data_IF_989469564294
#
_entry.id   IF_989469564294
#
_cell.length_a   1.000
_cell.length_b   1.000
_cell.length_c   1.000
_cell.angle_alpha   90.00
_cell.angle_beta   90.00
_cell.angle_gamma   90.00
#
_symmetry.space_group_name_H-M   'P 1'
#
loop_
_entity.id
_entity.type
_entity.pdbx_description
1 polymer ?
#
# COMPACT_ATOMS: atom_id res chain seq x y z
N UNK A 1 -12.59 12.58 0.28
CA UNK A 1 -13.23 14.67 0.32
C UNK A 1 -14.17 14.40 1.54
N UNK A 2 -15.25 13.98 1.44
CA UNK A 2 -16.30 14.11 2.68
C UNK A 2 -15.43 14.49 3.89
N UNK A 3 -14.88 13.47 4.61
CA UNK A 3 -13.91 13.02 5.39
C UNK A 3 -13.10 14.71 6.02
N UNK A 4 -12.32 14.85 5.00
CA UNK A 4 -11.33 15.78 5.39
C UNK A 4 -12.51 17.23 5.24
N UNK A 5 -13.51 17.43 4.52
CA UNK A 5 -13.91 18.80 4.59
C UNK A 5 -14.52 18.79 5.79
N UNK A 6 -15.55 17.41 6.53
CA UNK A 6 -16.18 17.12 8.17
C UNK A 6 -14.90 17.67 8.89
N UNK A 7 -13.44 16.99 9.12
CA UNK A 7 -12.96 17.07 9.91
C UNK A 7 -12.20 18.63 10.26
N UNK A 8 -12.47 19.28 8.90
CA UNK A 8 -11.76 21.09 8.65
C UNK A 8 -12.73 21.92 9.10
N UNK A 9 -14.14 21.02 9.16
CA UNK A 9 -15.37 22.27 9.45
C UNK A 9 -15.74 21.88 10.79
N UNK A 10 -15.15 20.71 11.60
CA UNK A 10 -15.52 20.29 12.74
C UNK A 10 -14.16 21.14 13.75
N UNK A 11 -13.08 21.22 13.17
CA UNK A 11 -12.07 22.33 13.16
C UNK A 11 -11.95 23.70 13.52
N UNK A 12 -12.96 24.23 12.33
CA UNK A 12 -12.97 25.39 13.10
C UNK A 12 -14.25 26.01 13.20
N UNK A 13 -15.18 25.35 13.47
CA UNK A 13 -16.40 24.95 14.14
C UNK A 13 -16.36 25.18 15.57
N UNK A 14 -14.77 25.22 16.22
CA UNK A 14 -14.32 24.76 17.93
C UNK A 14 -14.85 23.98 18.33
N UNK A 15 -14.98 22.87 17.95
CA UNK A 15 -15.65 21.54 18.46
C UNK A 15 -14.69 20.98 19.70
N UNK A 16 -15.05 21.07 20.51
CA UNK A 16 -14.04 20.60 21.79
C UNK A 16 -13.89 19.24 21.67
N UNK A 17 -12.62 19.11 22.35
CA UNK A 17 -11.87 17.62 22.25
C UNK A 17 -12.72 16.66 22.61
N UNK A 18 -14.04 17.30 23.65
CA UNK A 18 -14.97 16.34 24.34
C UNK A 18 -16.37 16.45 23.66
N UNK A 19 -16.40 16.71 22.32
CA UNK A 19 -17.37 16.59 21.80
C UNK A 19 -17.85 14.84 20.94
N UNK A 20 -19.23 15.16 21.25
CA UNK A 20 -19.52 13.70 21.34
C UNK A 20 -19.77 13.09 19.34
N UNK A 21 -19.89 13.88 18.79
CA UNK A 21 -19.33 13.36 17.34
C UNK A 21 -18.31 13.22 17.33
N UNK A 22 -17.23 13.73 17.98
CA UNK A 22 -15.45 13.14 17.80
C UNK A 22 -15.45 11.53 18.45
N UNK A 23 -15.89 11.56 19.68
CA UNK A 23 -16.25 10.12 20.54
C UNK A 23 -16.77 9.22 19.50
N UNK A 24 -18.04 9.62 19.01
CA UNK A 24 -18.89 8.76 18.04
C UNK A 24 -17.69 7.79 16.99
N UNK A 25 -17.41 9.03 16.49
CA UNK A 25 -16.20 8.35 15.49
C UNK A 25 -14.76 7.68 15.18
N UNK A 26 -14.49 8.02 17.20
CA UNK A 26 -13.32 7.34 17.58
C UNK A 26 -14.08 6.30 18.19
N UNK A 27 -15.39 5.57 18.64
CA UNK A 27 -15.28 4.51 18.36
C UNK A 27 -15.70 3.62 17.41
N UNK A 28 -16.70 3.94 16.66
CA UNK A 28 -16.65 3.78 15.11
C UNK A 28 -15.07 3.44 14.15
N UNK A 29 -13.94 4.11 14.87
CA UNK A 29 -13.20 3.42 14.48
C UNK A 29 -12.28 2.17 15.15
N UNK A 30 -12.31 2.45 16.43
CA UNK A 30 -12.02 1.17 17.20
C UNK A 30 -12.76 -0.10 16.49
N UNK A 31 -14.29 -0.16 16.51
CA UNK A 31 -15.07 -1.60 16.14
C UNK A 31 -14.55 -1.58 14.59
N UNK A 32 -14.59 -0.60 13.95
CA UNK A 32 -13.92 -1.42 12.64
C UNK A 32 -12.14 -2.21 12.72
N UNK A 33 -11.73 -1.84 13.37
CA UNK A 33 -10.21 -2.21 13.59
C UNK A 33 -10.35 -3.50 14.23
N UNK A 34 -11.62 -3.54 15.14
CA UNK A 34 -11.68 -5.01 15.49
C UNK A 34 -12.30 -6.60 14.47
N UNK A 35 -12.99 -5.48 13.49
CA UNK A 35 -13.53 -6.25 12.17
C UNK A 35 -12.70 -6.90 11.47
N UNK A 36 -11.53 -6.04 11.28
CA UNK A 36 -10.60 -6.25 10.66
C UNK A 36 -9.46 -7.04 11.14
N UNK A 37 -9.37 -7.23 12.65
CA UNK A 37 -8.63 -8.23 13.10
C UNK A 37 -9.42 -9.63 12.62
N UNK A 38 -10.35 -10.11 12.61
CA UNK A 38 -11.10 -10.99 12.32
C UNK A 38 -10.59 -11.23 11.02
N UNK A 39 -11.03 -10.22 10.04
CA UNK A 39 -10.17 -10.78 8.63
C UNK A 39 -9.05 -11.35 8.24
N UNK A 40 -8.13 -11.05 8.79
CA UNK A 40 -6.73 -10.93 9.23
C UNK A 40 -6.15 -12.76 9.05
N UNK A 41 -7.12 -12.83 10.45
CA UNK A 41 -7.36 -14.48 10.46
C UNK A 41 -7.25 -15.28 8.86
N UNK A 42 -7.98 -14.96 8.33
CA UNK A 42 -8.72 -15.49 7.12
C UNK A 42 -7.07 -14.98 5.56
N UNK A 43 -7.01 -14.04 6.08
CA UNK A 43 -5.85 -13.88 4.64
C UNK A 43 -4.79 -15.25 4.39
N UNK A 44 -4.47 -15.87 5.18
CA UNK A 44 -3.45 -16.67 4.68
C UNK A 44 -4.16 -17.93 3.78
N UNK A 45 -5.71 -18.10 3.94
CA UNK A 45 -6.10 -18.62 2.74
C UNK A 45 -6.76 -17.93 1.74
N UNK A 46 -6.86 -17.04 1.56
CA UNK A 46 -7.21 -16.03 0.26
C UNK A 46 -6.00 -16.13 -0.53
N UNK A 47 -4.58 -15.71 0.62
CA UNK A 47 -3.40 -15.96 -0.54
C UNK A 47 -3.68 -16.99 -1.59
N UNK A 48 -3.30 -18.25 -0.61
CA UNK A 48 -3.12 -19.44 -1.18
C UNK A 48 -3.84 -19.93 -2.18
N UNK A 49 -5.30 -19.35 -1.94
CA UNK A 49 -6.72 -19.74 -3.19
C UNK A 49 -6.21 -19.05 -4.53
N UNK A 50 -5.19 -17.82 -4.63
CA UNK A 50 -5.44 -16.33 -5.47
C UNK A 50 -4.08 -17.55 -6.22
N UNK A 51 -3.19 -17.63 -5.47
CA UNK A 51 -1.83 -18.30 -6.41
C UNK A 51 -2.09 -19.16 -6.75
N UNK A 52 -2.43 -20.38 -6.35
CA UNK A 52 -3.19 -21.25 -6.96
C UNK A 52 -3.85 -21.31 -8.29
N UNK A 53 -4.38 -20.13 -8.38
CA UNK A 53 -5.47 -20.01 -9.40
C UNK A 53 -4.80 -19.33 -10.66
N UNK A 54 -3.75 -18.34 -10.22
CA UNK A 54 -3.01 -17.93 -11.39
C UNK A 54 -1.88 -18.91 -11.71
N UNK A 55 -1.11 -20.00 -11.10
CA UNK A 55 -0.51 -20.98 -11.57
C UNK A 55 -1.04 -21.91 -12.46
N UNK A 56 -2.99 -22.66 -11.89
CA UNK A 56 -3.44 -23.43 -13.07
C UNK A 56 -4.14 -22.78 -14.49
N UNK A 57 -3.73 -21.87 -14.86
CA UNK A 57 -4.37 -21.07 -16.01
C UNK A 57 -3.79 -20.73 -17.05
N UNK A 58 -2.41 -20.59 -17.19
CA UNK A 58 -1.70 -20.25 -18.85
C UNK A 58 -0.10 -21.10 -19.25
N UNK A 59 -0.28 -22.43 -18.79
CA UNK A 59 0.74 -23.95 -18.91
C UNK A 59 1.89 -23.29 -18.96
N UNK A 60 2.82 -24.31 -19.44
CA UNK A 60 4.14 -24.24 -19.00
C UNK A 60 5.42 -23.47 -20.01
N UNK A 61 4.90 -23.20 -21.13
CA UNK A 61 5.40 -21.93 -22.21
C UNK A 61 5.66 -20.85 -22.17
N UNK A 62 4.48 -19.80 -21.85
CA UNK A 62 4.01 -19.17 -21.80
C UNK A 62 4.24 -18.48 -20.17
N UNK A 63 4.70 -19.35 -19.16
CA UNK A 63 4.73 -19.00 -17.62
C UNK A 63 6.25 -18.27 -18.20
N UNK A 64 7.07 -18.56 -18.88
CA UNK A 64 8.55 -18.26 -18.55
C UNK A 64 8.54 -16.48 -19.13
N UNK A 65 8.21 -16.15 -20.30
CA UNK A 65 7.80 -14.96 -20.46
C UNK A 65 7.62 -13.74 -19.52
N UNK A 66 5.74 -14.60 -18.95
CA UNK A 66 4.99 -14.17 -17.92
C UNK A 66 5.87 -13.65 -16.64
N UNK A 67 6.46 -15.19 -15.85
CA UNK A 67 7.49 -14.97 -14.99
C UNK A 67 8.52 -13.88 -15.10
N UNK A 68 9.15 -13.88 -16.00
CA UNK A 68 10.32 -12.90 -16.13
C UNK A 68 9.82 -11.50 -15.99
N UNK A 69 8.69 -10.77 -16.35
CA UNK A 69 7.71 -9.85 -16.27
C UNK A 69 7.47 -9.35 -14.96
N UNK A 70 6.70 -10.61 -14.10
CA UNK A 70 6.41 -10.59 -12.64
C UNK A 70 8.26 -10.37 -11.97
N UNK A 71 8.95 -11.51 -12.13
CA UNK A 71 10.49 -11.26 -11.39
C UNK A 71 11.12 -9.45 -11.75
N UNK A 72 10.80 -9.06 -12.83
CA UNK A 72 11.22 -7.30 -13.17
C UNK A 72 10.55 -6.54 -12.21
N UNK A 73 9.13 -6.63 -12.47
CA UNK A 73 8.03 -5.74 -11.55
C UNK A 73 8.60 -6.11 -10.11
N UNK A 74 8.53 -7.27 -9.35
CA UNK A 74 9.38 -7.28 -7.95
C UNK A 74 10.59 -6.81 -7.64
N UNK A 75 11.41 -6.89 -8.94
CA UNK A 75 12.55 -6.29 -8.98
C UNK A 75 12.89 -5.19 -8.76
N UNK A 76 12.33 -4.37 -9.61
CA UNK A 76 12.34 -2.48 -9.48
C UNK A 76 11.73 -2.46 -8.48
N UNK A 77 10.20 -2.92 -8.18
CA UNK A 77 9.62 -2.43 -7.21
C UNK A 77 10.74 -2.16 -5.30
N UNK A 78 11.27 -3.77 -5.68
CA UNK A 78 12.43 -3.91 -4.59
C UNK A 78 13.38 -2.84 -4.19
N UNK A 79 13.69 -2.57 -5.64
CA UNK A 79 15.26 -1.34 -5.65
C UNK A 79 14.53 -0.46 -5.52
N UNK A 80 13.04 0.20 -5.68
CA UNK A 80 12.68 1.54 -5.70
C UNK A 80 12.46 1.65 -3.89
N UNK A 81 11.79 0.87 -3.43
CA UNK A 81 11.50 0.53 -1.68
C UNK A 81 13.06 0.85 -1.48
N UNK A 82 13.97 -0.60 -1.57
CA UNK A 82 15.38 -0.08 -0.72
C UNK A 82 16.17 1.50 -1.27
N UNK A 83 15.68 1.39 -2.49
CA UNK A 83 17.09 2.83 -3.10
C UNK A 83 16.09 4.21 -2.87
N UNK A 84 15.06 4.20 -3.57
CA UNK A 84 14.33 5.49 -4.09
C UNK A 84 13.91 5.91 -2.50
N UNK A 85 13.19 5.23 -1.79
CA UNK A 85 12.66 5.26 -0.27
C UNK A 85 13.23 5.38 0.35
N UNK A 86 14.56 4.30 0.56
CA UNK A 86 15.55 4.25 1.60
C UNK A 86 16.18 5.72 1.32
N UNK A 87 16.32 6.29 0.59
CA UNK A 87 17.26 7.91 0.36
C UNK A 87 16.67 8.93 0.71
N UNK A 88 15.13 8.51 0.51
CA UNK A 88 14.02 9.99 1.15
C UNK A 88 14.06 9.22 2.35
N UNK A 89 14.16 8.44 2.78
CA UNK A 89 14.01 8.09 4.41
C UNK A 89 15.52 8.54 5.30
N UNK A 90 16.49 8.36 4.60
CA UNK A 90 17.61 8.34 4.76
C UNK A 90 17.67 10.28 4.75
N UNK A 91 17.48 10.74 4.32
CA UNK A 91 17.19 12.50 3.76
C UNK A 91 16.60 13.55 4.70
N UNK A 92 15.82 12.65 5.22
CA UNK A 92 14.52 12.64 6.36
C UNK A 92 15.31 12.19 7.92
N UNK A 93 16.30 11.85 7.74
CA UNK A 93 17.21 10.58 8.91
C UNK A 93 16.00 9.69 9.83
N UNK A 94 15.48 8.76 8.83
CA UNK A 94 14.78 8.21 9.11
C UNK A 94 15.27 6.65 8.52
N UNK A 95 15.15 5.03 8.69
CA UNK A 95 15.58 4.10 8.53
C UNK A 95 14.60 3.45 7.99
N UNK A 96 14.42 3.27 6.49
CA UNK A 96 13.55 2.55 5.80
C UNK A 96 13.25 0.82 6.22
N UNK A 97 14.52 0.13 6.76
CA UNK A 97 14.62 -1.19 7.01
C UNK A 97 13.99 -0.88 8.74
N UNK A 98 13.78 -0.11 9.32
CA UNK A 98 13.14 0.46 11.30
C UNK A 98 11.30 0.43 10.35
N UNK A 99 10.94 1.25 9.50
CA UNK A 99 9.49 0.81 8.64
C UNK A 99 9.03 0.36 8.18
N UNK A 100 10.20 -0.66 7.61
CA UNK A 100 9.54 -2.13 7.23
C UNK A 100 9.42 -3.12 8.09
N UNK A 101 9.99 -2.94 9.17
CA UNK A 101 9.99 -3.88 10.48
C UNK A 101 8.81 -4.08 10.97
N UNK A 102 8.30 -2.09 11.42
CA UNK A 102 7.14 -1.85 11.71
C UNK A 102 5.80 -2.35 10.82
N UNK A 103 5.64 -2.00 9.92
CA UNK A 103 4.48 -2.63 9.32
C UNK A 103 4.87 -3.98 8.48
N UNK A 104 5.80 -4.80 8.86
CA UNK A 104 5.80 -6.21 8.26
C UNK A 104 4.31 -6.52 8.07
N UNK A 105 3.19 -6.96 9.38
CA UNK A 105 2.22 -7.77 9.62
C UNK A 105 1.20 -7.12 8.42
N UNK A 106 1.28 -6.24 8.05
CA UNK A 106 0.63 -4.91 7.61
C UNK A 106 0.95 -5.77 5.75
N UNK A 107 2.26 -6.13 5.55
CA UNK A 107 2.68 -6.40 4.21
C UNK A 107 2.32 -8.18 4.21
N UNK A 108 2.16 -8.42 5.10
CA UNK A 108 1.82 -10.08 5.17
C UNK A 108 0.55 -10.22 4.97
N UNK A 109 -0.26 -9.08 5.29
CA UNK A 109 -2.04 -9.06 5.26
C UNK A 109 -1.86 -8.39 3.65
N UNK A 110 -1.47 -7.89 3.10
CA UNK A 110 -1.27 -7.25 1.77
C UNK A 110 -0.72 -8.12 0.85
N UNK A 111 0.16 -9.25 0.90
CA UNK A 111 0.78 -10.42 0.41
C UNK A 111 -0.72 -11.17 0.26
N UNK A 112 -1.00 -11.53 1.15
CA UNK A 112 -2.51 -12.22 1.06
C UNK A 112 -3.96 -12.21 0.33
N UNK A 113 -4.49 -10.80 0.94
CA UNK A 113 -5.56 -10.17 -0.03
C UNK A 113 -4.96 -9.67 -1.02
N UNK A 114 -3.38 -9.03 -1.33
CA UNK A 114 -3.36 -8.26 -2.73
C UNK A 114 -4.12 -6.53 -2.57
N UNK A 115 -4.62 -6.20 -1.37
CA UNK A 115 -5.34 -5.17 -1.54
C UNK A 115 -4.52 -3.97 -0.23
N UNK A 116 -4.03 -3.01 -0.04
CA UNK A 116 -3.65 -2.10 0.94
C UNK A 116 -4.95 -1.54 1.77
N UNK A 117 -5.98 -1.84 1.27
CA UNK A 117 -7.19 -0.81 1.89
C UNK A 117 -7.59 -1.79 3.19
N UNK A 118 -7.73 -3.17 3.26
CA UNK A 118 -7.21 -4.16 3.58
C UNK A 118 -6.63 -3.83 5.17
N UNK A 119 -5.45 -3.24 4.97
CA UNK A 119 -4.35 -2.82 5.91
C UNK A 119 -4.45 -1.69 6.74
N UNK A 120 -5.40 -0.53 5.78
CA UNK A 120 -5.16 0.65 6.13
C UNK A 120 -5.85 1.05 7.74
N UNK A 121 -7.03 0.44 7.80
CA UNK A 121 -7.28 0.78 9.18
C UNK A 121 -6.29 0.29 10.30
N UNK A 122 -5.85 -0.56 10.39
CA UNK A 122 -4.64 -1.18 11.65
C UNK A 122 -3.14 -0.34 11.09
N UNK A 123 -3.14 0.13 10.02
CA UNK A 123 -1.71 0.56 9.22
C UNK A 123 -1.90 2.42 10.39
N UNK A 124 -2.70 2.82 10.15
CA UNK A 124 -3.39 4.20 10.61
C UNK A 124 -3.04 3.95 12.67
N UNK A 125 -3.73 2.91 13.02
CA UNK A 125 -3.26 2.91 14.73
C UNK A 125 -1.74 2.57 14.70
N UNK A 126 -0.98 2.28 13.88
CA UNK A 126 0.13 1.68 14.12
C UNK A 126 1.16 2.60 14.06
N UNK A 127 0.77 3.20 12.86
CA UNK A 127 1.76 4.50 12.93
C UNK A 127 1.14 5.90 13.83
N UNK A 128 0.33 6.09 14.40
CA UNK A 128 -0.41 6.92 15.46
C UNK A 128 1.01 6.06 16.68
N UNK A 129 0.85 5.05 16.95
CA UNK A 129 1.10 4.43 18.09
C UNK A 129 2.70 4.49 17.93
N UNK A 130 3.04 4.24 16.86
CA UNK A 130 5.15 4.87 16.68
C UNK A 130 5.09 5.85 16.77
N UNK A 131 4.23 6.97 16.94
CA UNK A 131 4.90 8.12 17.61
C UNK A 131 4.44 9.40 16.66
N UNK A 132 3.76 8.48 15.22
CA UNK A 132 3.41 9.82 14.14
C UNK A 132 1.95 10.66 14.55
N UNK A 133 1.71 12.12 14.48
CA UNK A 133 0.09 12.88 15.41
C UNK A 133 -0.76 11.74 14.24
N UNK A 134 -1.44 11.89 14.79
CA UNK A 134 -3.08 11.16 14.26
C UNK A 134 -3.75 12.07 13.46
N UNK A 135 -3.46 13.48 13.12
CA UNK A 135 -4.00 14.53 12.34
C UNK A 135 -3.29 14.23 10.87
N UNK A 136 -1.68 14.20 11.26
CA UNK A 136 -1.23 13.71 9.96
C UNK A 136 -1.54 12.59 9.08
N UNK A 137 -1.94 11.30 10.15
CA UNK A 137 -1.73 9.83 10.09
C UNK A 137 -2.84 9.69 8.74
N UNK A 138 -4.26 10.41 9.65
CA UNK A 138 -5.42 10.71 9.08
C UNK A 138 -5.35 11.49 7.91
N UNK A 139 -4.55 12.50 7.60
CA UNK A 139 -4.83 13.26 6.15
C UNK A 139 -4.20 12.66 5.18
N UNK A 140 -2.77 12.57 5.19
CA UNK A 140 -1.39 11.58 4.92
C UNK A 140 -2.04 10.28 4.25
N UNK A 141 -2.07 9.37 4.70
CA UNK A 141 -2.63 8.28 4.69
C UNK A 141 -3.29 7.91 3.73
N UNK A 142 -4.91 8.64 4.05
CA UNK A 142 -6.31 8.90 3.05
C UNK A 142 -5.91 9.18 1.87
N UNK A 143 -5.01 10.00 1.72
CA UNK A 143 -4.99 10.64 0.45
C UNK A 143 -4.00 10.26 -0.08
N UNK A 144 -3.01 9.51 0.17
CA UNK A 144 -2.01 8.89 0.06
C UNK A 144 -1.78 7.53 -1.37
N UNK A 145 -3.27 6.99 -0.76
CA UNK A 145 -4.25 5.64 -0.83
C UNK A 145 -4.85 6.55 -2.74
N UNK A 146 -5.14 7.61 -2.51
CA UNK A 146 -6.02 7.77 -3.70
C UNK A 146 -4.57 8.74 -4.78
N UNK A 147 -3.74 9.17 -4.30
CA UNK A 147 -2.79 10.02 -5.23
C UNK A 147 -1.11 9.60 -5.15
N UNK A 148 -1.03 8.88 -4.00
CA UNK A 148 0.30 7.99 -3.94
C UNK A 148 0.74 6.76 -4.18
N UNK A 149 0.38 6.28 -5.67
CA UNK A 149 0.27 4.70 -6.40
C UNK A 149 1.21 4.72 -7.05
N UNK A 150 2.82 4.36 -6.21
CA UNK A 150 4.08 4.03 -7.12
C UNK A 150 4.06 3.36 -7.27
N UNK A 151 3.45 1.72 -6.85
CA UNK A 151 3.41 0.30 -7.24
C UNK A 151 2.85 0.77 -8.69
N UNK A 152 1.69 1.07 -8.67
CA UNK A 152 0.74 1.53 -10.10
C UNK A 152 1.53 2.08 -11.16
N UNK A 153 2.81 2.97 -10.96
CA UNK A 153 3.09 3.55 -11.74
C UNK A 153 4.10 2.75 -12.58
N UNK A 154 5.05 2.19 -11.39
CA UNK A 154 5.92 1.34 -12.16
C UNK A 154 4.84 0.13 -12.75
N UNK A 155 4.08 -0.59 -12.46
CA UNK A 155 3.54 -1.52 -12.92
C UNK A 155 2.82 -0.56 -14.28
N UNK A 156 1.91 0.15 -14.57
CA UNK A 156 1.68 0.78 -16.17
C UNK A 156 2.92 1.03 -16.56
N UNK A 157 3.65 1.53 -16.27
CA UNK A 157 5.53 2.04 -17.31
C UNK A 157 5.66 0.21 -17.86
N UNK A 158 5.88 -0.99 -17.03
CA UNK A 158 6.46 -2.16 -17.18
C UNK A 158 5.50 -2.46 -18.54
N UNK A 159 4.41 -2.58 -18.02
CA UNK A 159 3.06 -3.32 -18.86
C UNK A 159 2.94 -2.68 -19.87
N UNK A 160 2.91 -1.15 -20.18
CA UNK A 160 3.13 -0.56 -21.39
C UNK A 160 4.00 -1.18 -22.39
N UNK A 161 5.37 -1.54 -21.94
CA UNK A 161 6.61 -2.18 -22.02
C UNK A 161 6.21 -2.86 -22.77
N UNK A 162 5.99 -4.10 -21.78
CA UNK A 162 5.81 -5.62 -21.85
C UNK A 162 4.72 -5.95 -23.21
N UNK A 163 3.55 -5.02 -23.36
CA UNK A 163 2.83 -5.27 -24.48
C UNK A 163 3.38 -5.10 -25.55
N UNK A 164 3.91 -3.73 -25.88
CA UNK A 164 5.02 -3.42 -26.96
C UNK A 164 5.62 -4.98 -27.46
N UNK A 165 6.54 -5.19 -26.58
CA UNK A 165 7.57 -6.51 -26.91
C UNK A 165 6.31 -7.63 -27.33
N UNK A 166 5.54 -7.90 -26.70
CA UNK A 166 4.48 -9.35 -26.74
C UNK A 166 3.85 -8.47 -28.16
N UNK A 167 3.40 -8.29 -28.45
CA UNK A 167 2.90 -7.60 -29.35
C UNK A 167 3.67 -7.34 -30.93
N UNK A 168 5.36 -7.51 -30.74
CA UNK A 168 6.10 -7.27 -31.73
C UNK A 168 5.90 -5.22 -32.32
N UNK A 169 5.13 -4.90 -31.38
CA UNK A 169 4.18 -3.19 -32.03
C UNK A 169 5.72 -2.59 -31.94
N UNK A 170 6.06 -1.30 -32.85
CA UNK A 170 6.85 -0.48 -32.82
C UNK A 170 6.65 0.54 -31.84
N UNK A 171 7.79 0.27 -30.76
CA UNK A 171 7.12 1.42 -29.51
C UNK A 171 8.48 2.22 -29.24
N UNK A 172 8.70 3.37 -29.95
CA UNK A 172 10.05 4.36 -29.85
C UNK A 172 9.86 5.33 -28.77
N UNK A 173 10.85 6.54 -28.56
CA UNK A 173 11.34 7.21 -27.36
C UNK A 173 10.01 7.85 -27.19
N UNK A 174 9.55 8.53 -28.27
CA UNK A 174 8.70 9.84 -28.55
C UNK A 174 7.55 8.64 -27.72
N UNK A 175 7.15 7.61 -28.25
CA UNK A 175 5.74 7.08 -28.43
C UNK A 175 5.90 6.58 -26.57
N UNK A 176 6.82 6.49 -25.68
CA UNK A 176 7.10 5.97 -24.43
C UNK A 176 6.75 7.12 -23.82
N UNK A 177 7.77 8.48 -24.03
CA UNK A 177 7.44 9.67 -23.23
C UNK A 177 6.03 10.17 -23.52
N UNK A 178 5.58 9.89 -24.55
CA UNK A 178 3.82 10.35 -24.64
C UNK A 178 2.60 9.47 -23.92
N UNK A 179 3.30 8.21 -23.65
CA UNK A 179 2.16 7.45 -22.90
C UNK A 179 2.62 7.38 -21.68
N UNK A 180 3.86 7.84 -21.23
CA UNK A 180 4.79 7.97 -19.81
C UNK A 180 3.95 9.39 -19.47
N UNK A 181 4.01 10.57 -20.26
CA UNK A 181 3.34 11.82 -19.81
C UNK A 181 1.66 11.14 -19.32
N UNK A 182 1.15 11.21 -19.95
CA UNK A 182 -0.18 10.25 -19.91
C UNK A 182 -0.48 9.23 -18.28
N UNK A 183 0.31 8.45 -18.41
CA UNK A 183 0.74 7.95 -17.19
C UNK A 183 0.36 8.57 -15.93
N UNK A 184 1.46 9.09 -16.36
CA UNK A 184 1.16 9.91 -15.03
C UNK A 184 0.28 10.93 -14.49
N UNK A 185 -0.09 11.75 -15.99
CA UNK A 185 -1.06 12.01 -15.26
C UNK A 185 -2.55 11.17 -15.08
N UNK A 186 -2.72 10.38 -15.41
CA UNK A 186 -4.31 9.54 -15.10
C UNK A 186 -3.79 8.19 -13.86
N UNK A 187 -2.54 8.31 -13.71
CA UNK A 187 -2.65 7.47 -12.25
C UNK A 187 -2.74 8.27 -11.02
N UNK A 188 -3.32 9.59 -11.01
CA UNK A 188 -3.73 10.30 -9.74
C UNK A 188 -5.35 10.09 -10.20
N UNK A 189 -5.90 9.97 -9.12
CA UNK A 189 -7.40 9.87 -8.75
C UNK A 189 -7.72 9.22 -9.31
N UNK A 190 -7.29 7.38 -8.87
CA UNK A 190 -8.11 6.32 -8.99
C UNK A 190 -8.18 5.46 -7.97
N UNK A 191 -9.16 4.91 -8.02
CA UNK A 191 -9.87 3.97 -6.59
C UNK A 191 -8.58 2.69 -6.25
N UNK A 192 -8.48 2.49 -5.35
CA UNK A 192 -7.28 1.48 -4.99
C UNK A 192 -7.98 0.21 -4.46
N UNK A 193 -8.77 -0.20 -5.27
CA UNK A 193 -9.12 -1.57 -5.14
C UNK A 193 -7.92 -2.45 -5.84
N UNK A 194 -8.03 -3.39 -5.79
CA UNK A 194 -7.37 -4.79 -6.41
C UNK A 194 -7.95 -4.89 -8.19
N UNK A 195 -7.26 -4.94 -9.11
CA UNK A 195 -7.22 -4.93 -9.88
C UNK A 195 -7.36 -3.58 -10.83
N UNK A 196 -7.52 -2.48 -10.50
CA UNK A 196 -7.81 -1.20 -10.21
C UNK A 196 -6.23 -0.47 -11.51
N UNK A 197 -4.86 -0.85 -10.82
CA UNK A 197 -4.10 -0.41 -12.01
C UNK A 197 -4.37 -1.20 -13.10
N UNK A 198 -4.88 -2.67 -13.46
CA UNK A 198 -5.18 -2.81 -14.64
C UNK A 198 -6.18 -2.07 -15.51
N UNK A 199 -7.57 -1.73 -14.64
CA UNK A 199 -8.41 -0.85 -15.26
C UNK A 199 -8.17 0.12 -16.10
N UNK A 200 -7.16 1.20 -14.82
CA UNK A 200 -6.64 2.16 -15.18
C UNK A 200 -5.62 2.20 -16.65
N UNK A 201 -4.93 0.75 -16.61
CA UNK A 201 -3.66 0.80 -17.67
C UNK A 201 -4.72 0.85 -19.05
N UNK A 202 -6.12 0.08 -19.18
CA UNK A 202 -6.65 -0.33 -19.97
C UNK A 202 -7.65 0.63 -20.46
N UNK A 203 -8.19 1.69 -19.54
CA UNK A 203 -8.53 2.96 -19.97
C UNK A 203 -7.72 3.66 -20.51
N UNK A 204 -6.43 3.77 -19.76
CA UNK A 204 -5.48 4.69 -20.77
C UNK A 204 -4.80 4.17 -22.53
N UNK A 205 -4.88 2.83 -22.42
CA UNK A 205 -4.44 2.34 -23.12
C UNK A 205 -5.76 2.81 -24.89
N UNK A 206 -7.01 2.80 -24.48
CA UNK A 206 -8.26 3.06 -25.10
C UNK A 206 -7.99 4.69 -25.70
N UNK A 207 -7.77 5.27 -24.82
CA UNK A 207 -7.53 6.69 -25.38
C UNK A 207 -6.10 6.98 -25.56
N UNK A 208 -4.99 6.16 -25.87
CA UNK A 208 -3.67 6.79 -26.13
C UNK A 208 -3.52 6.13 -27.56
N UNK A 209 -4.32 4.67 -28.10
CA UNK A 209 -4.23 4.07 -29.01
C UNK A 209 -3.25 3.60 -29.52
N UNK A 210 -1.97 3.85 -29.29
CA UNK A 210 -0.60 3.33 -29.61
C UNK A 210 -0.12 1.83 -29.43
N UNK A 211 -0.65 1.12 -28.47
CA UNK A 211 -0.71 -0.11 -28.30
C UNK A 211 -2.15 -0.82 -28.73
N UNK A 212 -1.82 -2.22 -28.94
CA UNK A 212 -2.64 -2.65 -29.18
C UNK A 212 -3.52 -3.49 -27.70
N UNK A 213 -5.21 -3.41 -28.00
CA UNK A 213 -5.86 -3.46 -26.41
C UNK A 213 -5.58 -5.33 -26.47
N UNK A 214 -5.69 -6.06 -27.70
CA UNK A 214 -5.38 -7.42 -27.10
C UNK A 214 -4.27 -8.00 -26.30
N UNK A 215 -3.38 -6.95 -26.05
CA UNK A 215 -1.89 -7.23 -25.27
C UNK A 215 -2.33 -7.26 -24.19
N UNK A 216 -3.29 -6.36 -23.87
CA UNK A 216 -4.03 -6.74 -22.48
C UNK A 216 -4.52 -7.70 -21.89
N UNK A 217 -4.55 -8.78 -22.80
CA UNK A 217 -5.31 -10.27 -22.56
C UNK A 217 -3.92 -10.92 -22.03
N UNK A 218 -2.79 -10.82 -22.27
CA UNK A 218 -1.81 -11.32 -21.57
C UNK A 218 -1.35 -11.22 -20.56
N UNK A 219 -1.91 -9.99 -19.58
CA UNK A 219 -1.66 -9.90 -18.64
C UNK A 219 -2.18 -10.17 -17.34
N UNK A 220 -3.65 -10.15 -17.42
CA UNK A 220 -4.80 -11.11 -17.38
C UNK A 220 -4.27 -12.01 -15.73
N UNK A 221 -3.07 -13.01 -16.62
CA UNK A 221 -3.02 -14.11 -16.41
C UNK A 221 -1.53 -14.16 -14.91
N UNK A 222 -1.23 -12.65 -14.73
CA UNK A 222 -0.33 -12.22 -14.18
C UNK A 222 -1.12 -11.57 -12.98
N UNK A 223 -2.08 -10.83 -13.53
CA UNK A 223 -2.64 -9.75 -12.82
C UNK A 223 -2.75 -9.90 -11.11
N UNK A 224 -3.00 -11.03 -10.43
CA UNK A 224 -2.79 -11.42 -9.32
C UNK A 224 -1.87 -11.17 -8.65
N UNK A 225 -0.55 -11.50 -9.30
CA UNK A 225 0.41 -11.51 -8.81
C UNK A 225 1.48 -9.98 -9.10
N UNK A 226 1.09 -9.53 -9.88
CA UNK A 226 1.08 -7.92 -10.26
C UNK A 226 0.53 -6.78 -9.40
N UNK A 227 -0.53 -7.17 -9.07
CA UNK A 227 -1.60 -5.99 -8.25
C UNK A 227 -0.97 -6.66 -6.82
N UNK A 228 -0.58 -7.92 -6.08
CA UNK A 228 -0.41 -7.99 -4.87
C UNK A 228 1.05 -7.22 -4.76
N UNK A 229 2.47 -7.45 -5.79
CA UNK A 229 3.45 -6.47 -5.42
C UNK A 229 3.09 -5.04 -5.57
N UNK A 230 1.95 -4.60 -6.43
CA UNK A 230 1.53 -3.40 -6.56
C UNK A 230 0.86 -2.69 -4.89
N UNK A 231 0.12 -3.32 -4.52
CA UNK A 231 -0.08 -3.15 -3.07
C UNK A 231 0.58 -3.05 -1.84
N UNK A 232 1.33 -3.96 -2.06
CA UNK A 232 2.79 -3.46 -1.01
C UNK A 232 3.49 -2.63 -1.19
N UNK A 233 4.12 -2.46 -2.39
CA UNK A 233 4.80 -1.15 -2.82
C UNK A 233 4.14 0.25 -2.83
N UNK A 234 2.68 0.41 -2.62
CA UNK A 234 1.88 1.30 -2.70
C UNK A 234 2.40 1.35 -0.78
N UNK A 235 1.62 0.85 -0.19
CA UNK A 235 1.33 0.87 1.41
C UNK A 235 3.29 1.53 2.12
N UNK A 236 3.88 0.77 1.67
CA UNK A 236 5.33 1.05 1.78
C UNK A 236 5.67 2.51 1.68
N UNK A 237 5.16 3.13 0.13
CA UNK A 237 5.45 4.56 -0.19
C UNK A 237 4.68 5.39 0.62
N UNK A 238 3.55 4.85 1.10
CA UNK A 238 2.40 5.91 1.70
C UNK A 238 2.78 5.65 3.25
N UNK A 239 3.41 4.53 3.73
CA UNK A 239 3.91 4.62 5.54
C UNK A 239 5.16 5.59 5.55
N UNK A 240 6.39 5.79 4.51
CA UNK A 240 7.12 6.35 4.29
C UNK A 240 6.49 7.87 4.20
N UNK A 241 5.93 8.53 3.34
CA UNK A 241 5.37 9.52 3.45
C UNK A 241 4.35 10.28 4.70
N UNK A 242 4.24 9.15 5.29
CA UNK A 242 3.48 10.18 6.65
C UNK A 242 4.72 9.96 7.59
N UNK A 243 5.44 9.20 7.57
CA UNK A 243 6.69 9.18 8.73
C UNK A 243 7.50 11.07 8.05
N UNK A 244 7.72 10.80 6.74
CA UNK A 244 8.43 11.90 6.00
C UNK A 244 7.54 13.85 7.20
N UNK A 245 6.36 13.58 6.62
CA UNK A 245 5.47 14.59 6.41
C UNK A 245 5.62 15.12 7.74
N UNK A 246 5.45 13.86 9.19
CA UNK A 246 5.50 13.84 10.29
C UNK A 246 6.96 14.55 11.02
N UNK A 247 7.86 14.03 10.31
CA UNK A 247 9.12 14.60 11.20
C UNK A 247 8.96 16.48 10.40
N UNK A 248 8.97 16.84 9.12
CA UNK A 248 9.06 17.98 8.62
C UNK A 248 8.17 18.65 9.59
N UNK A 249 6.78 18.45 10.19
CA UNK A 249 5.88 18.98 10.67
C UNK A 249 6.47 19.22 12.35
N UNK A 250 7.33 18.60 12.79
CA UNK A 250 7.78 18.72 14.04
C UNK A 250 6.88 17.93 14.53
N UNK A 251 5.87 16.57 14.26
CA UNK A 251 4.70 16.08 15.08
C UNK A 251 5.04 14.34 14.74
N UNK A 252 6.24 14.18 15.41
CA UNK A 252 6.75 13.06 15.17
C UNK A 252 7.38 12.52 16.36
N UNK A 253 7.37 11.70 17.39
CA UNK A 253 8.27 11.21 18.52
C UNK A 253 9.13 9.79 18.28
N UNK A 254 10.20 10.41 17.77
CA UNK A 254 11.34 9.12 17.44
C UNK A 254 11.49 7.96 18.50
N UNK A 255 11.46 8.04 20.19
CA UNK A 255 11.23 7.31 21.36
C UNK A 255 10.24 6.46 20.90
N UNK A 256 9.13 7.09 20.66
CA UNK A 256 8.05 6.07 20.49
C UNK A 256 7.84 4.71 19.39
N UNK A 257 8.59 5.27 18.18
CA UNK A 257 8.99 4.07 16.89
C UNK A 257 9.94 3.11 18.18
N UNK A 258 10.90 3.88 18.63
CA UNK A 258 12.32 2.59 19.31
C UNK A 258 11.52 1.70 20.23
N UNK A 259 10.57 2.24 21.19
CA UNK A 259 9.72 1.87 22.08
C UNK A 259 8.69 0.07 21.45
N UNK A 260 8.19 1.43 20.49
CA UNK A 260 7.28 0.12 19.87
C UNK A 260 7.61 -0.75 19.07
N UNK A 261 8.90 -1.12 18.55
CA UNK A 261 9.63 -1.84 17.78
C UNK A 261 10.58 -2.66 18.62
N UNK A 262 10.31 -2.38 19.84
CA UNK A 262 11.54 -3.06 21.34
C UNK A 262 10.04 -3.75 22.07
N UNK A 263 8.89 -3.46 22.05
CA UNK A 263 7.72 -4.14 22.57
C UNK A 263 7.28 -5.55 21.32
N UNK A 264 7.16 -5.22 20.11
CA UNK A 264 7.12 -5.70 19.12
C UNK A 264 7.91 -6.80 18.55
N UNK A 265 9.49 -6.79 19.52
CA UNK A 265 10.21 -7.95 19.25
C UNK A 265 10.00 -8.43 20.47
N UNK A 266 9.88 -8.22 21.55
CA UNK A 266 9.53 -8.94 22.80
C UNK A 266 7.86 -9.33 22.52
N UNK A 267 7.15 -9.55 21.80
CA UNK A 267 6.00 -10.06 21.28
C UNK A 267 4.51 -9.56 22.41
N UNK A 268 5.36 -8.08 23.45
CA UNK A 268 4.57 -7.51 24.37
C UNK A 268 3.02 -6.66 23.22
N UNK A 269 3.28 -6.35 22.11
CA UNK A 269 2.21 -6.17 21.60
C UNK A 269 1.21 -7.10 20.69
N UNK A 270 0.24 -7.49 20.73
CA UNK A 270 -0.91 -8.26 20.14
C UNK A 270 -0.59 -8.08 18.30
N UNK A 271 -0.72 -9.44 18.10
CA UNK A 271 -0.47 -8.79 16.22
C UNK A 271 -1.64 -8.24 15.60
N UNK A 272 -2.16 -7.10 16.26
CA UNK A 272 -3.40 -6.43 15.47
C UNK A 272 -3.04 -4.59 16.63
N UNK A 273 -2.03 -4.58 16.83
CA UNK A 273 -1.55 -3.78 17.19
C UNK A 273 -1.93 -2.84 18.53
N UNK A 274 -2.69 -3.85 19.33
CA UNK A 274 -3.08 -3.43 20.94
C UNK A 274 -2.49 -3.69 21.79
N UNK A 275 -1.85 -3.04 22.99
CA UNK A 275 -1.15 -3.88 23.73
C UNK A 275 -1.67 -5.10 24.68
N UNK A 276 -0.96 -6.02 24.57
CA UNK A 276 -1.23 -6.98 25.46
C UNK A 276 -1.61 -6.69 26.95
N UNK A 277 -3.19 -7.15 27.20
CA UNK A 277 -3.61 -6.85 28.74
C UNK A 277 -2.16 -7.21 29.81
N UNK A 278 -2.51 -6.72 30.99
CA UNK A 278 -1.83 -6.82 32.20
C UNK A 278 -1.57 -8.37 32.78
N UNK A 279 -3.47 -9.24 32.47
CA UNK A 279 -3.40 -10.22 32.65
C UNK A 279 -2.89 -11.29 32.06
N UNK A 280 -2.45 -11.44 30.78
CA UNK A 280 -1.94 -12.42 30.14
C UNK A 280 -0.35 -12.23 30.03
N UNK A 281 0.10 -11.40 30.51
CA UNK A 281 1.55 -10.88 30.93
C UNK A 281 1.81 -11.98 32.84
N UNK A 282 1.01 -12.21 33.20
CA UNK A 282 1.27 -12.56 34.41
C UNK A 282 1.36 -14.31 34.35
N UNK A 283 0.57 -15.09 33.01
CA UNK A 283 0.60 -15.83 32.91
C UNK A 283 1.39 -16.22 31.76
N UNK A 284 2.34 -15.33 31.18
CA UNK A 284 3.25 -16.04 30.67
C UNK A 284 4.78 -15.87 31.43
N UNK A 285 5.30 -15.80 32.92
CA UNK A 285 6.28 -15.76 33.55
C UNK A 285 6.17 -17.31 33.69
N UNK A 286 7.01 -18.31 33.75
CA UNK A 286 7.31 -19.53 34.41
C UNK A 286 8.07 -19.47 35.78
#
# INVERSE_FOLDING_TARGET
FISILTGAALSVGGASRDSTILKVIAEGQHILFRVLGFIMRLAPIGAFGAMAAAVGAFGAATLLYLAKVVALYYATSLVFVIVVLGLVCAAAGLSIFKLLRLIREELLLVLGTASGEVALPRLMLKLEQAGCDGAIVGFVLPGGYSFNLDGTSIYMAIAVAFIAQATDTPFDLWQQAGVLAILLLTSKGGTTVAGGAFIKLAATLQTVRTLPLNGLGLLFGIDRLMATCTALTNVVGNTVAVFVVAKWERAYDPAKLDAYLADQAAGRIQKDGTPVSTEEQAHARP
#
